data_IF_873023198981
#
_entry.id   IF_873023198981
#
_cell.length_a   1.000
_cell.length_b   1.000
_cell.length_c   1.000
_cell.angle_alpha   90.00
_cell.angle_beta   90.00
_cell.angle_gamma   90.00
#
_symmetry.space_group_name_H-M   'P 1'
#
loop_
_entity.id
_entity.type
_entity.pdbx_description
1 polymer ?
#
# COMPACT_ATOMS: atom_id res chain seq x y z
N UNK A 1 -3.37 11.87 22.41
CA UNK A 1 -4.98 11.01 22.32
C UNK A 1 -5.22 9.51 23.07
N UNK A 2 -6.42 10.18 23.99
CA UNK A 2 -6.49 9.30 24.54
C UNK A 2 -7.43 7.97 24.73
N UNK A 3 -8.31 8.87 23.31
CA UNK A 3 -9.25 7.43 23.06
C UNK A 3 -9.69 7.75 21.29
N UNK A 4 -9.93 6.89 21.16
CA UNK A 4 -10.64 6.30 19.33
C UNK A 4 -11.49 7.94 18.70
N UNK A 5 -11.89 8.64 19.76
CA UNK A 5 -13.07 9.72 19.50
C UNK A 5 -11.67 10.90 18.88
N UNK A 6 -11.14 10.94 20.03
CA UNK A 6 -9.96 11.83 20.20
C UNK A 6 -8.81 11.72 18.81
N UNK A 7 -8.94 10.31 18.64
CA UNK A 7 -7.94 10.49 17.08
C UNK A 7 -8.76 10.32 15.79
N UNK A 8 -9.91 10.15 16.19
CA UNK A 8 -11.00 10.66 14.73
C UNK A 8 -10.86 12.08 14.56
N UNK A 9 -11.06 12.93 16.11
CA UNK A 9 -11.23 14.21 15.68
C UNK A 9 -9.99 14.55 14.47
N UNK A 10 -8.66 14.20 15.47
CA UNK A 10 -7.59 14.38 15.07
C UNK A 10 -7.13 14.19 13.97
N UNK A 11 -7.70 12.94 13.13
CA UNK A 11 -7.09 12.21 11.95
C UNK A 11 -7.92 13.52 11.05
N UNK A 12 -9.84 13.61 11.19
CA UNK A 12 -10.52 14.60 10.41
C UNK A 12 -9.60 15.66 10.23
N UNK A 13 -8.95 16.89 10.97
CA UNK A 13 -8.27 17.92 10.82
C UNK A 13 -7.28 17.55 10.29
N UNK A 14 -6.48 16.57 10.32
CA UNK A 14 -5.18 16.79 9.80
C UNK A 14 -4.96 16.39 8.15
N UNK A 15 -5.79 15.54 7.88
CA UNK A 15 -6.57 14.66 6.62
C UNK A 15 -6.53 15.95 5.31
N UNK A 16 -7.29 17.15 5.92
CA UNK A 16 -7.11 18.17 4.96
C UNK A 16 -5.74 19.52 4.51
N UNK A 17 -4.32 18.63 5.74
CA UNK A 17 -3.76 19.86 5.97
C UNK A 17 -2.32 19.60 6.06
N UNK A 18 -2.11 18.02 5.66
CA UNK A 18 -0.99 17.06 5.72
C UNK A 18 -1.12 16.56 4.33
N UNK A 19 0.59 16.50 3.76
CA UNK A 19 0.38 16.12 2.45
C UNK A 19 -0.21 14.57 2.53
N UNK A 20 -1.00 13.98 1.46
CA UNK A 20 -1.94 12.80 2.07
C UNK A 20 -1.38 11.03 1.80
N UNK A 21 -0.21 11.56 1.55
CA UNK A 21 0.53 10.23 1.58
C UNK A 21 1.14 10.13 3.25
N UNK A 22 1.93 11.26 3.12
CA UNK A 22 2.57 10.97 4.79
C UNK A 22 1.15 10.93 5.84
N UNK A 23 0.34 11.97 5.71
CA UNK A 23 -1.39 11.66 6.23
C UNK A 23 -1.12 9.85 6.73
N UNK A 24 -1.90 9.30 5.24
CA UNK A 24 -2.33 7.60 5.18
C UNK A 24 -1.30 7.20 6.09
N UNK A 25 0.00 7.28 5.52
CA UNK A 25 0.96 6.26 6.39
C UNK A 25 1.06 6.69 7.61
N UNK A 26 0.98 8.01 8.35
CA UNK A 26 1.16 7.55 9.68
C UNK A 26 -0.05 7.25 10.18
N UNK A 27 -1.74 7.56 9.96
CA UNK A 27 -2.59 7.39 10.27
C UNK A 27 -2.97 5.50 9.67
N UNK A 28 -2.34 4.87 9.43
CA UNK A 28 -2.13 3.32 9.26
C UNK A 28 -0.89 2.46 10.31
N UNK A 29 -0.14 3.54 10.64
CA UNK A 29 0.33 3.19 11.39
C UNK A 29 0.59 2.98 13.39
N UNK A 30 -0.75 4.61 12.89
CA UNK A 30 -1.11 4.67 14.34
C UNK A 30 -1.91 3.38 14.94
N UNK A 31 -2.91 3.45 13.77
CA UNK A 31 -4.17 2.67 13.50
C UNK A 31 -3.88 0.91 14.28
N UNK A 32 -2.51 0.25 13.16
CA UNK A 32 -1.92 -0.96 13.18
C UNK A 32 -1.06 -0.90 14.81
N UNK A 33 -0.42 0.06 15.38
CA UNK A 33 -0.04 -0.28 16.83
C UNK A 33 -1.03 -0.03 17.87
N UNK A 34 -2.11 1.26 18.05
CA UNK A 34 -2.60 1.37 19.19
C UNK A 34 -3.53 -0.05 19.50
N UNK A 35 -3.38 -0.37 20.86
CA UNK A 35 -4.51 -1.35 21.27
C UNK A 35 -6.18 -1.47 21.56
N UNK A 36 -6.38 -0.13 21.10
CA UNK A 36 -7.96 0.19 21.10
C UNK A 36 -8.22 0.03 19.71
N UNK A 37 -7.40 0.13 19.09
CA UNK A 37 -7.78 0.12 17.16
C UNK A 37 -7.43 -1.41 16.54
N UNK A 38 -7.02 -2.47 17.57
CA UNK A 38 -6.49 -4.08 16.92
C UNK A 38 -7.62 -4.64 15.82
N UNK A 39 -8.84 -4.22 16.31
CA UNK A 39 -9.80 -5.57 15.59
C UNK A 39 -10.27 -4.69 14.74
N UNK A 40 -9.58 -3.38 13.68
CA UNK A 40 -9.99 -2.40 12.98
C UNK A 40 -9.67 -3.11 11.55
N UNK A 41 -10.41 -3.57 10.90
CA UNK A 41 -9.60 -3.42 9.00
C UNK A 41 -9.49 -2.41 8.57
N UNK A 42 -8.51 -2.39 7.98
CA UNK A 42 -7.74 -1.62 6.91
C UNK A 42 -7.85 -1.58 5.74
N UNK A 43 -8.05 -0.90 5.17
CA UNK A 43 -8.40 -0.82 3.66
C UNK A 43 -6.44 -0.82 3.22
N UNK A 44 -6.63 -2.02 2.05
CA UNK A 44 -4.81 -2.29 1.49
C UNK A 44 -4.91 -0.48 1.20
N UNK A 45 -3.96 -0.12 1.22
CA UNK A 45 -3.33 0.99 0.17
C UNK A 45 -3.67 1.22 -1.25
N UNK A 46 -3.64 0.06 -1.95
CA UNK A 46 -3.96 -0.36 -3.30
C UNK A 46 -5.43 0.55 -3.66
N UNK A 47 -6.43 0.81 -2.69
CA UNK A 47 -7.12 1.20 -2.76
C UNK A 47 -7.41 2.81 -2.33
N UNK A 48 -6.34 3.17 -2.10
CA UNK A 48 -6.34 4.57 -1.36
C UNK A 48 -5.12 5.08 -2.54
N UNK A 49 -4.37 4.28 -2.93
CA UNK A 49 -3.18 5.27 -3.79
C UNK A 49 -3.43 3.78 -5.12
N UNK A 50 -4.15 3.63 -6.20
CA UNK A 50 -3.83 2.86 -6.96
C UNK A 50 -3.04 3.13 -7.97
N UNK A 51 -2.93 4.81 -8.49
CA UNK A 51 -1.84 4.91 -9.18
C UNK A 51 -0.31 4.54 -8.66
N UNK A 52 0.22 4.03 -7.75
CA UNK A 52 1.23 3.60 -7.53
C UNK A 52 1.85 2.10 -7.28
N UNK A 53 0.51 1.06 -7.97
CA UNK A 53 -0.02 -0.01 -8.59
C UNK A 53 -0.37 -0.51 -10.10
N UNK A 54 -1.02 0.74 -10.54
CA UNK A 54 -1.54 0.30 -11.61
C UNK A 54 -0.78 1.75 -12.78
N UNK A 55 -0.74 0.92 -13.99
CA UNK A 55 -0.46 1.55 -15.29
C UNK A 55 -1.15 2.72 -15.36
N UNK A 56 -0.30 4.23 -15.47
CA UNK A 56 -1.44 5.31 -15.43
C UNK A 56 -1.94 5.91 -16.98
N UNK A 57 -1.91 4.49 -17.82
CA UNK A 57 -2.41 4.45 -18.99
C UNK A 57 -4.40 4.19 -19.03
N UNK A 58 -4.12 3.62 -18.15
CA UNK A 58 -5.41 2.49 -17.42
C UNK A 58 -6.24 4.06 -17.04
N UNK A 59 -6.04 4.78 -16.68
CA UNK A 59 -6.61 5.89 -15.50
C UNK A 59 -7.70 7.03 -16.94
N UNK A 60 -6.94 6.85 -18.05
CA UNK A 60 -7.73 7.59 -18.80
C UNK A 60 -8.91 6.66 -19.78
N UNK A 61 -9.04 5.80 -19.20
CA UNK A 61 -9.96 4.88 -19.90
C UNK A 61 -11.19 4.65 -18.51
N UNK A 62 -11.04 5.12 -18.05
CA UNK A 62 -11.65 5.17 -15.81
C UNK A 62 -13.04 5.73 -16.19
N UNK A 63 -12.69 7.47 -16.83
CA UNK A 63 -14.22 8.39 -17.38
C UNK A 63 -15.32 7.63 -17.92
N UNK A 64 -14.62 7.22 -19.19
CA UNK A 64 -15.44 6.20 -20.01
C UNK A 64 -16.28 4.93 -19.28
N UNK A 65 -15.78 4.78 -18.86
CA UNK A 65 -15.98 2.97 -17.67
C UNK A 65 -16.58 3.56 -16.78
N UNK A 66 -16.59 4.80 -16.02
CA UNK A 66 -17.36 5.07 -14.62
C UNK A 66 -18.84 5.89 -15.39
N UNK A 67 -18.79 5.96 -16.26
CA UNK A 67 -20.13 6.65 -16.90
C UNK A 67 -21.10 5.74 -17.82
N UNK A 68 -20.60 4.65 -17.74
CA UNK A 68 -21.83 3.43 -18.05
C UNK A 68 -22.51 3.47 -16.54
N UNK A 69 -23.76 2.99 -17.16
CA UNK A 69 -24.58 1.86 -15.91
C UNK A 69 -24.15 1.02 -15.31
N UNK A 70 -24.00 0.53 -13.50
CA UNK A 70 -23.39 -0.97 -13.06
C UNK A 70 -23.43 -1.62 -13.68
N UNK A 71 -24.21 -2.44 -14.35
CA UNK A 71 -24.53 -3.69 -15.09
C UNK A 71 -23.64 -3.75 -16.55
N UNK A 72 -23.00 -2.14 -17.20
CA UNK A 72 -22.42 -2.40 -18.30
C UNK A 72 -21.59 -1.65 -17.90
N UNK A 73 -20.45 -2.05 -17.07
CA UNK A 73 -19.28 -1.65 -16.49
C UNK A 73 -18.30 -2.95 -16.79
N UNK A 74 -17.47 -2.71 -17.72
CA UNK A 74 -16.11 -4.11 -18.11
C UNK A 74 -15.34 -3.75 -17.34
N UNK A 75 -14.42 -5.00 -16.80
CA UNK A 75 -13.49 -4.50 -16.81
C UNK A 75 -12.13 -3.88 -17.46
N UNK A 76 -11.38 -3.09 -17.10
CA UNK A 76 -10.41 -2.46 -17.96
C UNK A 76 -9.42 -3.37 -17.72
N UNK A 77 -9.21 -4.26 -18.77
CA UNK A 77 -7.69 -5.29 -18.99
C UNK A 77 -6.44 -4.28 -18.76
N UNK A 78 -5.30 -4.79 -18.12
CA UNK A 78 -4.09 -4.19 -18.17
C UNK A 78 -3.03 -5.44 -18.64
N UNK A 79 -2.35 -4.71 -19.43
CA UNK A 79 -1.39 -5.73 -20.42
C UNK A 79 -0.35 -5.97 -19.61
N UNK A 80 0.26 -7.11 -19.60
CA UNK A 80 1.63 -7.62 -18.75
C UNK A 80 2.92 -6.83 -19.39
N UNK A 81 2.84 -6.83 -20.59
CA UNK A 81 4.11 -5.49 -21.39
C UNK A 81 3.81 -4.41 -21.46
N UNK A 82 3.60 -3.52 -20.15
CA UNK A 82 3.30 -1.81 -20.03
C UNK A 82 4.37 -1.16 -19.91
N UNK A 83 5.37 -2.05 -19.05
CA UNK A 83 6.74 -0.87 -18.83
C UNK A 83 8.17 -1.35 -19.67
N UNK A 84 7.91 -2.54 -20.55
CA UNK A 84 9.22 -2.94 -21.51
C UNK A 84 7.98 -3.77 -22.57
N UNK A 85 9.18 -4.07 -23.35
CA UNK A 85 9.19 -5.24 -24.04
C UNK A 85 10.23 -6.50 -23.74
N UNK A 86 9.73 -7.55 -24.55
CA UNK A 86 10.72 -8.80 -24.43
C UNK A 86 11.94 -8.85 -25.08
N UNK A 87 12.10 -7.44 -25.87
CA UNK A 87 13.24 -6.95 -26.49
C UNK A 87 14.37 -6.65 -24.80
N UNK A 88 13.67 -6.46 -23.72
CA UNK A 88 14.64 -5.95 -22.41
C UNK A 88 14.35 -7.29 -21.55
N UNK A 89 15.61 -8.03 -21.56
CA UNK A 89 15.97 -9.44 -20.42
C UNK A 89 15.35 -9.18 -18.92
N UNK A 90 15.66 -8.07 -18.66
CA UNK A 90 14.99 -7.91 -17.17
C UNK A 90 13.57 -7.70 -17.57
N UNK A 91 12.68 -7.77 -18.41
CA UNK A 91 11.05 -7.71 -18.23
C UNK A 91 10.86 -9.04 -18.05
N UNK A 92 11.62 -9.66 -18.30
CA UNK A 92 11.17 -11.57 -18.21
C UNK A 92 10.95 -11.63 -16.76
N UNK A 93 11.28 -11.33 -15.75
CA UNK A 93 10.65 -11.13 -14.53
C UNK A 93 9.63 -10.00 -14.14
N UNK A 94 9.15 -9.48 -14.58
CA UNK A 94 8.20 -8.10 -14.61
C UNK A 94 7.35 -8.69 -13.80
N UNK A 95 6.44 -10.28 -13.82
CA UNK A 95 5.82 -10.98 -13.35
C UNK A 95 5.95 -10.88 -12.04
N UNK A 96 7.02 -10.95 -11.47
CA UNK A 96 7.32 -10.66 -10.11
C UNK A 96 7.63 -9.37 -9.81
N UNK A 97 8.52 -8.56 -10.06
CA UNK A 97 8.59 -6.93 -9.95
C UNK A 97 7.40 -6.03 -9.65
N UNK A 98 6.70 -6.54 -10.61
CA UNK A 98 5.06 -5.99 -10.92
C UNK A 98 4.18 -6.32 -10.37
N UNK A 99 3.95 -7.70 -9.65
CA UNK A 99 3.35 -7.86 -9.04
C UNK A 99 2.65 -7.24 -8.16
N UNK A 100 1.08 -6.95 -7.93
CA UNK A 100 0.58 -6.24 -6.97
C UNK A 100 0.45 -6.81 -5.50
N UNK A 101 0.24 -7.88 -5.84
CA UNK A 101 0.72 -8.87 -4.23
C UNK A 101 2.19 -8.68 -3.44
N UNK A 102 3.14 -8.58 -4.30
CA UNK A 102 4.40 -8.47 -3.89
C UNK A 102 4.51 -7.46 -3.32
N UNK A 103 4.37 -6.68 -4.25
CA UNK A 103 4.18 -4.85 -3.55
C UNK A 103 3.62 -4.66 -2.76
N UNK A 104 2.56 -5.02 -2.24
CA UNK A 104 1.73 -5.26 -1.53
C UNK A 104 2.21 -5.44 -0.29
N UNK A 105 2.72 -6.52 -0.04
CA UNK A 105 3.28 -7.33 1.04
C UNK A 105 4.73 -6.64 1.45
N UNK A 106 5.56 -6.30 0.53
CA UNK A 106 6.58 -5.58 0.99
C UNK A 106 5.93 -4.04 1.50
N UNK A 107 5.14 -3.17 0.88
CA UNK A 107 4.51 -2.30 1.69
C UNK A 107 4.10 -2.59 3.58
N UNK A 108 3.31 -3.41 3.25
CA UNK A 108 2.91 -3.76 4.42
C UNK A 108 3.56 -3.94 5.62
N UNK A 109 4.28 -5.23 4.98
CA UNK A 109 5.90 -5.46 5.85
C UNK A 109 6.25 -4.41 6.55
N UNK A 110 6.65 -3.36 6.01
CA UNK A 110 7.27 -1.61 6.16
C UNK A 110 6.66 -1.01 7.37
N UNK A 111 5.31 -1.47 6.90
CA UNK A 111 3.87 -0.79 8.08
C UNK A 111 4.33 -1.26 9.60
N UNK A 112 3.98 -2.62 9.65
CA UNK A 112 4.38 -3.73 10.94
C UNK A 112 5.54 -3.38 11.56
N UNK A 113 6.98 -3.52 10.41
CA UNK A 113 8.30 -3.05 11.26
C UNK A 113 8.73 -1.76 10.91
N UNK A 114 8.28 -0.77 10.90
CA UNK A 114 8.77 0.94 10.56
C UNK A 114 10.47 1.03 10.92
N UNK A 115 10.95 1.60 10.20
CA UNK A 115 12.42 2.07 10.06
C UNK A 115 12.54 3.26 11.63
N UNK A 116 11.41 4.00 11.51
CA UNK A 116 11.46 5.17 12.59
C UNK A 116 10.29 5.15 12.81
N UNK A 117 10.37 5.98 13.91
CA UNK A 117 9.26 6.13 14.64
C UNK A 117 9.08 6.14 16.21
N UNK A 118 8.28 6.23 16.96
CA UNK A 118 8.37 5.77 19.12
C UNK A 118 8.88 4.64 18.94
N UNK A 119 9.65 4.45 19.82
CA UNK A 119 10.50 3.21 19.89
C UNK A 119 9.57 2.21 20.91
N UNK A 120 7.88 2.56 21.54
CA UNK A 120 6.95 1.50 21.81
C UNK A 120 6.69 0.55 19.85
N UNK A 121 6.76 1.22 18.96
CA UNK A 121 6.15 0.90 17.67
C UNK A 121 7.06 0.16 17.07
N UNK A 122 8.63 0.50 17.03
CA UNK A 122 9.60 0.19 16.41
C UNK A 122 10.35 -0.75 17.25
N UNK A 123 10.70 -0.79 18.36
CA UNK A 123 11.00 -2.14 19.56
C UNK A 123 10.61 -3.60 19.11
N UNK A 124 9.99 -3.88 18.21
CA UNK A 124 9.59 -5.24 17.76
C UNK A 124 10.39 -6.65 17.84
N UNK A 125 10.28 -7.62 18.45
CA UNK A 125 10.53 -8.82 18.99
C UNK A 125 11.77 -9.36 17.11
N UNK A 126 13.05 -9.23 17.58
CA UNK A 126 13.82 -9.81 16.40
C UNK A 126 13.67 -9.00 14.90
N UNK A 127 12.68 -7.99 15.49
CA UNK A 127 12.49 -7.03 13.29
C UNK A 127 13.88 -6.93 12.59
N UNK A 128 15.28 -6.93 13.33
CA UNK A 128 16.12 -6.51 12.47
C UNK A 128 16.98 -8.37 11.80
N UNK A 129 16.33 -9.34 12.54
CA UNK A 129 16.44 -10.51 11.96
C UNK A 129 15.03 -10.94 11.00
N UNK A 130 14.53 -10.69 11.06
CA UNK A 130 13.56 -10.61 10.29
C UNK A 130 13.44 -9.66 8.86
N UNK A 131 13.65 -8.55 8.77
CA UNK A 131 14.50 -7.72 7.89
C UNK A 131 15.63 -8.39 7.10
N UNK A 132 16.17 -9.03 7.60
CA UNK A 132 17.35 -9.80 6.92
C UNK A 132 16.35 -11.27 6.46
N UNK A 133 15.84 -11.74 7.15
CA UNK A 133 15.32 -13.02 6.38
C UNK A 133 14.13 -12.73 5.46
N UNK A 134 13.05 -12.20 5.51
CA UNK A 134 12.12 -11.38 4.66
C UNK A 134 12.87 -11.08 3.17
N UNK A 135 13.50 -9.87 3.54
CA UNK A 135 14.22 -9.70 1.82
C UNK A 135 14.94 -10.90 1.67
N UNK A 136 16.11 -11.29 2.24
CA UNK A 136 16.71 -13.10 1.49
C UNK A 136 15.51 -14.14 1.24
N UNK A 137 14.66 -14.25 1.58
CA UNK A 137 13.37 -14.86 1.10
C UNK A 137 12.81 -14.25 -0.34
N UNK A 138 13.07 -12.93 -0.42
CA UNK A 138 12.38 -12.48 -2.05
C UNK A 138 13.36 -12.44 -2.72
N UNK A 139 14.88 -12.60 -2.48
CA UNK A 139 16.03 -12.56 -3.48
C UNK A 139 16.11 -13.85 -3.75
N UNK A 140 15.53 -14.96 -2.76
CA UNK A 140 15.95 -16.33 -3.25
C UNK A 140 14.81 -16.92 -4.24
N UNK A 141 13.53 -16.18 -4.72
CA UNK A 141 12.51 -16.53 -5.25
C UNK A 141 12.56 -16.30 -6.40
#
# INVERSE_FOLDING_TARGET
>A
MKDCDELLSLACYARERVNPLLFHYALSVALLHRTDTRDLDLPSVVFSFPDRYIDRTVFGKVPEVTALAEGERTPITIPMNYTASNLEDEHRIAYFREDIGINLHHWHWHLVYPMEGNRDIVNKDRRGELFYYMHQQIIAR
#
